data_IF_613224763565
#
_entry.id   IF_613224763565
#
_cell.length_a   1.000
_cell.length_b   1.000
_cell.length_c   1.000
_cell.angle_alpha   90.00
_cell.angle_beta   90.00
_cell.angle_gamma   90.00
#
_symmetry.space_group_name_H-M   'P 1'
#
loop_
_entity.id
_entity.type
_entity.pdbx_description
1 polymer ?
#
# COMPACT_ATOMS: atom_id res chain seq x y z
N UNK A 1 4.79 18.51 -5.89
CA UNK A 1 4.16 17.37 -7.37
C UNK A 1 3.62 16.33 -6.71
N UNK A 2 2.48 15.49 -7.73
CA UNK A 2 2.26 14.08 -7.21
C UNK A 2 3.16 13.29 -7.67
N UNK A 3 3.26 11.88 -6.70
CA UNK A 3 4.27 10.72 -6.92
C UNK A 3 3.68 10.30 -8.32
N UNK A 4 4.51 10.06 -9.21
CA UNK A 4 3.91 8.93 -10.43
C UNK A 4 3.54 7.52 -9.63
N UNK A 5 3.42 6.64 -10.43
CA UNK A 5 3.61 4.97 -10.07
C UNK A 5 4.90 4.60 -9.88
N UNK A 6 5.91 5.20 -11.03
CA UNK A 6 7.16 4.78 -10.54
C UNK A 6 7.91 5.07 -9.49
N UNK A 7 7.48 6.66 -8.82
CA UNK A 7 8.22 7.05 -7.75
C UNK A 7 7.60 6.13 -6.78
N UNK A 8 6.38 5.47 -6.52
CA UNK A 8 5.75 5.12 -5.40
C UNK A 8 6.69 3.60 -5.81
N UNK A 9 6.67 2.67 -6.41
CA UNK A 9 7.23 1.46 -6.59
C UNK A 9 8.89 1.56 -6.45
N UNK A 10 9.11 2.83 -7.20
CA UNK A 10 10.71 2.52 -7.16
C UNK A 10 11.54 3.13 -5.57
N UNK A 11 10.95 4.26 -5.03
CA UNK A 11 11.51 4.81 -3.66
C UNK A 11 10.77 4.36 -2.62
N UNK A 12 9.75 3.62 -2.12
CA UNK A 12 9.15 2.93 -0.96
C UNK A 12 9.28 1.80 -0.90
N UNK A 13 9.27 1.26 0.28
CA UNK A 13 9.23 -0.46 0.67
C UNK A 13 7.66 -0.34 0.49
N UNK A 14 7.11 -1.30 -0.41
CA UNK A 14 5.62 -2.03 -0.96
C UNK A 14 5.36 -3.00 0.41
N UNK A 15 4.30 -2.67 0.76
CA UNK A 15 3.71 -3.84 2.20
C UNK A 15 2.44 -3.89 1.30
N UNK A 16 2.15 -5.25 1.13
CA UNK A 16 0.80 -5.70 1.07
C UNK A 16 0.46 -7.13 1.15
N UNK A 17 -1.02 -7.44 1.68
CA UNK A 17 -2.01 -8.34 2.32
C UNK A 17 -1.59 -9.78 0.95
N UNK A 18 -0.86 -10.45 1.09
CA UNK A 18 -0.93 -11.84 0.07
C UNK A 18 -1.96 -12.60 0.25
N UNK A 19 -2.77 -12.61 1.46
CA UNK A 19 -3.87 -13.34 1.51
C UNK A 19 -5.26 -12.76 1.37
N UNK A 20 -5.33 -12.12 1.34
CA UNK A 20 -6.60 -11.22 1.09
C UNK A 20 -6.51 -10.82 -0.62
N UNK A 21 -7.58 -11.33 -1.39
CA UNK A 21 -7.66 -11.17 -2.43
C UNK A 21 -8.28 -9.77 -3.05
N UNK A 22 -8.66 -9.30 -1.82
CA UNK A 22 -9.62 -7.63 -2.32
C UNK A 22 -8.17 -6.41 -1.90
N UNK A 23 -7.15 -7.39 -1.45
CA UNK A 23 -6.02 -6.47 -1.69
C UNK A 23 -5.09 -6.77 -2.48
N UNK A 24 -5.45 -7.42 -2.86
CA UNK A 24 -4.29 -7.76 -4.14
C UNK A 24 -3.50 -6.27 -5.25
N UNK A 25 -4.37 -5.84 -4.97
CA UNK A 25 -3.28 -4.29 -6.28
C UNK A 25 -3.80 -3.07 -5.19
N UNK A 26 -3.51 -3.34 -4.28
CA UNK A 26 -3.58 -2.31 -3.09
C UNK A 26 -2.03 -2.53 -1.95
N UNK A 27 -1.22 -0.99 -1.83
CA UNK A 27 0.18 -1.41 -1.13
C UNK A 27 0.25 -0.38 0.26
N UNK A 28 0.61 -0.29 0.84
CA UNK A 28 1.31 0.37 2.02
C UNK A 28 2.80 1.06 1.28
N UNK A 29 3.24 2.00 0.95
CA UNK A 29 4.49 2.38 0.31
C UNK A 29 4.91 3.13 1.46
N UNK A 30 5.99 2.77 2.24
CA UNK A 30 6.42 3.20 3.26
C UNK A 30 8.13 3.99 3.01
N UNK A 31 8.37 5.06 3.37
CA UNK A 31 9.76 5.26 3.45
C UNK A 31 10.39 4.73 4.85
N UNK A 32 11.82 5.21 4.75
CA UNK A 32 13.12 4.71 5.51
C UNK A 32 12.44 5.50 7.10
N UNK A 33 12.10 6.78 6.78
CA UNK A 33 11.71 7.44 8.20
C UNK A 33 10.54 6.76 9.15
N UNK A 34 9.71 6.24 7.97
CA UNK A 34 8.88 5.73 9.01
C UNK A 34 9.00 4.14 9.64
N UNK A 35 9.79 3.24 8.27
CA UNK A 35 10.77 2.02 8.35
C UNK A 35 9.06 0.84 8.55
N UNK A 36 10.25 -0.18 8.83
CA UNK A 36 8.84 -1.47 8.86
C UNK A 36 8.40 -1.40 10.57
N UNK A 37 9.36 -0.57 11.46
CA UNK A 37 7.97 -0.65 13.01
C UNK A 37 6.90 0.54 12.71
N UNK A 38 7.13 1.34 12.10
CA UNK A 38 5.86 1.76 11.18
C UNK A 38 4.86 1.50 11.02
N UNK A 39 5.26 0.82 9.74
CA UNK A 39 4.66 0.06 8.56
C UNK A 39 3.56 -1.34 9.63
N UNK A 40 4.48 -1.67 10.34
CA UNK A 40 3.71 -2.74 10.87
C UNK A 40 2.48 -1.77 12.21
N UNK A 41 2.88 -1.38 12.68
CA UNK A 41 2.18 -0.49 13.05
C UNK A 41 0.04 0.07 12.28
N UNK A 42 0.98 0.17 11.44
CA UNK A 42 -0.49 0.39 10.45
C UNK A 42 -0.87 -0.70 10.07
N UNK A 43 -0.23 -1.73 9.79
CA UNK A 43 -1.33 -2.91 9.29
C UNK A 43 -1.70 -3.39 10.48
N UNK A 44 -1.05 -3.55 11.58
CA UNK A 44 -1.96 -3.75 12.77
C UNK A 44 -3.49 -3.12 12.86
N UNK A 45 -3.42 -2.19 12.87
CA UNK A 45 -4.32 -0.94 13.10
C UNK A 45 -5.58 -1.67 12.02
N UNK A 46 -4.56 -1.75 10.80
CA UNK A 46 -5.90 -2.16 8.79
C UNK A 46 -6.47 -3.54 10.11
N UNK A 47 -5.60 -4.49 10.23
CA UNK A 47 -6.21 -5.60 10.56
C UNK A 47 -7.28 -5.82 12.01
N UNK A 48 -7.00 -4.89 12.69
CA UNK A 48 -8.02 -4.75 13.45
C UNK A 48 -9.33 -3.80 12.73
N UNK A 49 -9.18 -3.13 12.04
CA UNK A 49 -10.34 -2.85 11.32
C UNK A 49 -11.05 -3.96 10.21
N UNK A 50 -10.42 -4.84 10.13
CA UNK A 50 -10.95 -6.03 8.67
C UNK A 50 -10.23 -5.75 7.63
N UNK A 51 -9.26 -4.86 7.20
CA UNK A 51 -8.84 -4.71 5.80
C UNK A 51 -7.44 -5.18 5.74
N UNK A 52 -7.08 -5.93 6.45
CA UNK A 52 -5.88 -6.73 6.33
C UNK A 52 -6.16 -7.82 6.98
N UNK A 53 -5.86 -9.24 6.15
CA UNK A 53 -5.95 -10.20 7.13
C UNK A 53 -4.93 -10.53 7.81
N UNK A 54 -5.13 -11.86 8.90
CA UNK A 54 -4.40 -11.86 10.03
C UNK A 54 -2.65 -12.44 9.65
N UNK A 55 -2.94 -12.77 8.37
CA UNK A 55 -1.36 -13.27 7.62
C UNK A 55 -0.49 -12.15 7.98
N UNK A 56 1.09 -12.54 7.47
CA UNK A 56 1.91 -11.41 7.61
C UNK A 56 2.39 -10.59 6.37
N UNK A 57 2.49 -9.47 6.46
CA UNK A 57 2.09 -8.60 5.96
C UNK A 57 3.72 -9.26 4.32
N UNK A 58 3.26 -8.86 3.12
CA UNK A 58 4.45 -9.55 2.39
C UNK A 58 5.02 -8.53 1.73
N UNK A 59 6.32 -8.24 1.27
CA UNK A 59 7.23 -7.01 1.16
C UNK A 59 7.27 -7.49 -1.07
N UNK A 60 7.15 -5.71 -1.55
CA UNK A 60 7.38 -6.40 -3.33
C UNK A 60 9.04 -5.80 -3.14
N UNK A 61 10.11 -7.30 -3.61
CA UNK A 61 11.58 -7.43 -3.28
C UNK A 61 11.47 -6.62 -4.46
N UNK A 62 13.18 -5.71 -4.11
CA UNK A 62 13.88 -4.87 -5.22
C UNK A 62 13.95 -5.72 -6.86
N UNK A 63 14.70 -6.76 -6.94
CA UNK A 63 14.43 -7.68 -8.21
C UNK A 63 13.33 -7.01 -8.71
N UNK A 64 11.71 -7.05 -8.29
CA UNK A 64 10.29 -7.42 -8.73
C UNK A 64 10.46 -6.03 -9.35
N UNK A 65 10.26 -4.91 -8.77
CA UNK A 65 9.81 -3.33 -8.43
C UNK A 65 10.25 -2.76 -10.27
N UNK A 66 11.36 -3.36 -10.56
CA UNK A 66 11.15 -2.42 -12.32
C UNK A 66 10.16 -3.49 -13.43
N UNK A 67 10.03 -4.55 -13.02
CA UNK A 67 8.66 -5.16 -13.59
C UNK A 67 7.24 -4.90 -13.23
N UNK A 68 7.01 -4.66 -11.86
CA UNK A 68 5.96 -3.82 -11.63
C UNK A 68 5.98 -2.63 -12.15
N UNK A 69 6.93 -1.46 -11.84
CA UNK A 69 6.58 -0.27 -12.48
C UNK A 69 6.17 -0.23 -14.21
N UNK A 70 6.51 -1.48 -15.14
CA UNK A 70 6.41 -1.40 -16.26
C UNK A 70 4.59 -2.04 -16.65
N UNK A 71 4.15 -2.88 -15.03
CA UNK A 71 2.97 -3.90 -15.36
C UNK A 71 1.71 -3.03 -14.52
N UNK A 72 1.91 -2.17 -13.85
CA UNK A 72 1.05 -1.90 -13.05
C UNK A 72 0.48 0.01 -13.19
N UNK A 73 -0.96 -0.06 -13.60
CA UNK A 73 -1.36 1.10 -14.09
C UNK A 73 -1.71 1.74 -12.33
N UNK A 74 -1.54 2.98 -12.24
CA UNK A 74 -1.81 3.95 -10.95
C UNK A 74 -3.07 4.18 -10.70
N UNK A 75 -4.27 3.73 -10.19
CA UNK A 75 -5.47 4.08 -9.64
C UNK A 75 -5.31 5.49 -8.94
N UNK A 76 -4.77 5.31 -7.74
CA UNK A 76 -4.33 6.29 -6.94
C UNK A 76 -3.69 6.35 -6.20
N UNK A 77 -3.26 7.03 -5.39
CA UNK A 77 -2.54 7.39 -3.93
C UNK A 77 -2.99 8.28 -2.67
N UNK A 78 -3.40 7.96 -1.07
CA UNK A 78 -3.95 8.68 -0.32
C UNK A 78 -1.91 8.74 0.20
N UNK A 79 -2.03 10.09 1.20
CA UNK A 79 -1.13 9.83 2.34
C UNK A 79 -1.92 9.66 3.94
N UNK A 80 -1.17 9.54 4.20
CA UNK A 80 -1.44 9.43 5.87
C UNK A 80 -0.12 10.11 6.56
N UNK A 81 -0.12 10.49 7.65
CA UNK A 81 0.57 10.91 8.68
C UNK A 81 1.03 9.93 10.33
N UNK A 82 1.85 8.77 10.60
CA UNK A 82 1.98 8.35 11.75
C UNK A 82 3.45 9.07 12.15
N UNK A 83 3.28 9.28 13.46
CA UNK A 83 4.29 10.14 14.25
C UNK A 83 5.15 10.87 14.26
N UNK A 84 4.17 12.23 12.79
CA UNK A 84 5.01 13.21 12.70
C UNK A 84 5.34 12.66 10.83
N UNK A 85 5.35 11.07 10.46
CA UNK A 85 6.16 11.11 9.48
C UNK A 85 5.12 10.88 8.08
N UNK A 86 5.50 11.05 7.02
CA UNK A 86 4.43 10.77 5.91
C UNK A 86 4.30 9.32 5.72
N UNK A 87 3.79 8.47 4.99
CA UNK A 87 3.48 7.42 4.21
C UNK A 87 2.26 7.62 3.36
N UNK A 88 2.29 6.57 2.02
CA UNK A 88 1.46 6.19 1.00
C UNK A 88 0.85 5.40 1.16
N UNK A 89 -0.53 5.27 1.14
CA UNK A 89 -1.39 4.07 0.47
C UNK A 89 -1.65 4.10 -0.91
N UNK A 90 -1.41 3.46 -2.00
CA UNK A 90 -1.61 3.20 -3.37
C UNK A 90 -2.34 1.97 -3.77
N UNK A 91 -3.39 2.04 -4.69
CA UNK A 91 -3.92 1.19 -5.40
C UNK A 91 -3.51 1.30 -7.51
N UNK A 92 -3.05 -0.04 -7.54
CA UNK A 92 -3.02 -0.30 -8.60
C UNK A 92 -4.11 -1.17 -9.81
N UNK A 93 -3.95 -0.92 -10.91
CA UNK A 93 -4.83 -2.23 -11.43
C UNK A 93 -3.68 -2.76 -12.47
N UNK A 94 -4.29 -4.16 -12.76
CA UNK A 94 -3.36 -5.29 -13.53
C UNK A 94 -3.86 -6.77 -13.84
N UNK A 95 -3.83 -7.17 -15.05
CA UNK A 95 -4.15 -7.89 -15.89
C UNK A 95 -4.70 -9.27 -14.83
N UNK A 96 -4.05 -9.64 -13.48
CA UNK A 96 -4.08 -10.96 -13.26
C UNK A 96 -4.81 -10.61 -11.77
N UNK A 97 -4.65 -9.38 -11.22
CA UNK A 97 -5.38 -8.96 -10.26
C UNK A 97 -5.95 -7.73 -9.65
N UNK A 98 -6.96 -7.50 -10.64
CA UNK A 98 -7.56 -6.33 -10.94
C UNK A 98 -7.78 -5.76 -9.79
N UNK A 99 -8.28 -4.33 -9.82
CA UNK A 99 -8.12 -3.19 -8.68
C UNK A 99 -9.85 -3.70 -8.67
N UNK A 100 -9.57 -3.25 -6.74
CA UNK A 100 -11.16 -3.55 -6.47
C UNK A 100 -11.51 -2.33 -6.00
N UNK A 101 -12.61 -1.35 -6.29
CA UNK A 101 -12.92 0.03 -6.07
C UNK A 101 -13.23 -0.16 -4.83
N UNK A 102 -13.96 -0.73 -3.89
CA UNK A 102 -15.07 -0.69 -2.64
C UNK A 102 -13.61 -1.02 -1.73
N UNK A 103 -12.94 -1.76 -1.79
CA UNK A 103 -11.54 -2.14 -0.91
C UNK A 103 -10.57 -0.52 -1.16
N UNK A 104 -10.54 -0.37 -2.19
CA UNK A 104 -9.68 1.25 -2.08
C UNK A 104 -11.01 1.84 -1.29
N UNK A 105 -11.82 2.27 -1.51
CA UNK A 105 -12.91 3.20 -0.94
C UNK A 105 -12.50 3.24 0.51
N UNK A 106 -12.21 2.02 1.28
CA UNK A 106 -12.14 1.50 2.52
C UNK A 106 -11.02 1.94 2.89
N UNK A 107 -9.98 1.58 2.67
CA UNK A 107 -8.80 2.07 2.58
C UNK A 107 -8.42 3.28 2.67
N UNK A 108 -8.85 4.40 2.09
CA UNK A 108 -8.53 5.41 1.94
C UNK A 108 -9.77 6.41 3.08
N UNK A 109 -11.19 5.78 2.87
CA UNK A 109 -11.83 6.46 4.57
C UNK A 109 -10.79 5.92 5.79
N UNK A 110 -10.74 5.07 5.41
CA UNK A 110 -9.40 4.17 7.47
C UNK A 110 -8.25 5.32 7.33
N UNK A 111 -7.66 5.60 6.20
CA UNK A 111 -6.06 6.13 6.44
C UNK A 111 -6.78 7.92 6.74
N UNK A 112 -7.91 8.52 6.23
CA UNK A 112 -7.78 9.65 6.46
C UNK A 112 -8.73 9.66 7.80
N UNK A 113 -9.31 8.90 8.48
CA UNK A 113 -9.86 8.77 9.30
C UNK A 113 -8.99 8.70 11.20
N UNK A 114 -7.91 7.89 10.67
CA UNK A 114 -6.66 7.52 11.92
C UNK A 114 -5.05 7.93 11.66
N UNK A 115 -5.21 8.49 9.99
CA UNK A 115 -3.76 9.68 9.81
C UNK A 115 -3.54 10.22 9.44
#
# INVERSE_FOLDING_TARGET
>A
MPLSARDLINHFEMYFDGSDMSNASLYLCIDSPVGDSGAQTIIATMRDAGLWSAEAAKTVPAEHKPMYAEQMTLIGYVSGNIAGKEFHASAYDHEKFPYKAERWEEWKAFIAANY
#
